data_IF_361188079503
#
_entry.id   IF_361188079503
#
_cell.length_a   1.000
_cell.length_b   1.000
_cell.length_c   1.000
_cell.angle_alpha   90.00
_cell.angle_beta   90.00
_cell.angle_gamma   90.00
#
_symmetry.space_group_name_H-M   'P 1'
#
loop_
_entity.id
_entity.type
_entity.pdbx_description
1 polymer ?
#
# COMPACT_ATOMS: atom_id res chain seq x y z
N UNK A 1 -14.74 9.10 -19.94
CA UNK A 1 -14.20 8.07 -18.76
C UNK A 1 -13.46 6.83 -18.94
N UNK A 2 -12.37 7.24 -18.47
CA UNK A 2 -11.99 5.92 -18.50
C UNK A 2 -12.14 4.54 -17.17
N UNK A 3 -12.54 3.52 -17.38
CA UNK A 3 -12.61 2.50 -16.48
C UNK A 3 -11.68 2.07 -15.53
N UNK A 4 -11.62 2.33 -14.44
CA UNK A 4 -10.75 2.43 -13.31
C UNK A 4 -9.30 0.52 -13.39
N UNK A 5 -8.24 0.80 -13.40
CA UNK A 5 -7.21 -0.61 -13.60
C UNK A 5 -7.42 -1.55 -12.12
N UNK A 6 -8.41 -1.03 -11.51
CA UNK A 6 -8.33 -1.10 -9.65
C UNK A 6 -9.18 -0.50 -8.92
N UNK A 7 -9.88 -1.36 -8.49
CA UNK A 7 -10.94 -0.83 -7.54
C UNK A 7 -11.44 -2.14 -6.16
N UNK A 8 -10.80 -1.60 -5.79
CA UNK A 8 -10.74 -2.50 -3.82
C UNK A 8 -10.82 -1.05 -2.80
N UNK A 9 -11.92 -1.67 -1.86
CA UNK A 9 -11.62 -1.34 -0.29
C UNK A 9 -10.25 -1.89 0.01
N UNK A 10 -9.51 -0.64 0.48
CA UNK A 10 -8.39 -0.94 1.38
C UNK A 10 -8.36 -0.12 2.79
N UNK A 11 -9.25 0.06 3.09
CA UNK A 11 -9.86 0.91 4.17
C UNK A 11 -11.23 0.80 4.59
N UNK A 12 -11.75 0.85 6.01
CA UNK A 12 -13.21 1.10 6.52
C UNK A 12 -13.28 2.70 6.59
N UNK A 13 -12.42 3.52 7.29
CA UNK A 13 -12.45 4.78 7.22
C UNK A 13 -12.14 5.45 5.68
N UNK A 14 -13.11 6.96 5.51
CA UNK A 14 -12.47 7.74 3.89
C UNK A 14 -10.62 7.33 4.62
N UNK A 15 -10.26 7.24 3.13
CA UNK A 15 -8.90 7.59 2.70
C UNK A 15 -8.87 9.24 2.87
N UNK A 16 -7.73 9.75 3.38
CA UNK A 16 -7.60 11.07 2.95
C UNK A 16 -6.38 11.25 2.56
N UNK A 17 -5.51 10.37 2.00
CA UNK A 17 -4.31 10.73 1.38
C UNK A 17 -3.68 9.64 0.38
N UNK A 18 -2.96 9.46 -0.17
CA UNK A 18 -2.16 8.63 -0.98
C UNK A 18 -0.72 9.02 -1.83
N UNK A 19 0.20 8.22 -1.72
CA UNK A 19 1.40 8.68 -2.30
C UNK A 19 2.01 7.95 -2.92
N UNK A 20 2.79 7.38 -3.63
CA UNK A 20 3.43 6.63 -4.59
C UNK A 20 4.98 6.71 -4.11
N UNK A 21 5.87 6.06 -3.98
CA UNK A 21 7.18 5.89 -4.04
C UNK A 21 7.41 5.23 -5.14
N UNK A 22 9.13 4.88 -5.01
CA UNK A 22 9.74 4.17 -5.96
C UNK A 22 9.21 2.09 -5.73
N UNK A 23 9.46 2.15 -4.10
CA UNK A 23 9.06 0.92 -3.91
C UNK A 23 7.90 0.27 -3.28
N UNK A 24 6.99 1.55 -3.06
CA UNK A 24 5.66 1.39 -2.35
C UNK A 24 4.59 2.32 -2.83
N UNK A 25 3.41 2.28 -2.62
CA UNK A 25 2.13 3.14 -2.18
C UNK A 25 2.08 3.25 -0.91
N UNK A 26 1.65 4.94 -0.58
CA UNK A 26 1.43 4.82 0.93
C UNK A 26 -0.21 5.12 0.97
N UNK A 27 -0.90 4.90 1.72
CA UNK A 27 -2.43 5.56 1.81
C UNK A 27 -2.50 5.37 3.37
N UNK A 28 -3.38 6.68 4.01
CA UNK A 28 -3.31 7.37 4.79
C UNK A 28 -5.21 7.51 5.24
N UNK A 29 -5.66 6.82 6.69
CA UNK A 29 -7.52 7.26 6.77
C UNK A 29 -7.64 8.27 7.78
N UNK A 30 -8.82 9.03 7.28
CA UNK A 30 -9.29 9.72 8.29
C UNK A 30 -9.11 9.20 9.89
N UNK A 31 -9.00 7.69 10.71
CA UNK A 31 -8.65 7.59 12.17
C UNK A 31 -7.11 7.43 12.05
N UNK A 32 -6.08 7.81 11.32
CA UNK A 32 -4.44 8.13 11.37
C UNK A 32 -3.90 6.73 10.94
N UNK A 33 -4.45 5.63 10.71
CA UNK A 33 -3.80 4.46 9.70
C UNK A 33 -2.97 4.88 8.93
N UNK A 34 -1.73 4.68 8.65
CA UNK A 34 -0.69 4.98 7.35
C UNK A 34 -1.22 3.05 7.10
N UNK A 35 -0.95 2.95 5.77
CA UNK A 35 -0.64 1.42 5.15
C UNK A 35 0.39 1.71 4.05
N UNK A 36 1.09 0.77 4.02
CA UNK A 36 2.30 0.53 2.85
C UNK A 36 1.82 -0.38 1.90
N UNK A 37 2.08 -0.01 0.77
CA UNK A 37 1.62 -1.21 -0.45
C UNK A 37 2.52 -1.56 -1.04
N UNK A 38 3.43 -2.67 -0.63
CA UNK A 38 5.36 -3.16 -1.25
C UNK A 38 4.67 -3.16 -2.79
N UNK A 39 5.47 -2.70 -3.75
CA UNK A 39 5.56 -2.92 -5.32
C UNK A 39 5.67 -4.53 -5.55
N UNK A 40 4.99 -5.20 -6.22
CA UNK A 40 6.08 -6.66 -6.69
C UNK A 40 6.89 -6.95 -7.68
N UNK A 41 8.15 -6.62 -7.29
CA UNK A 41 8.94 -7.04 -7.12
C UNK A 41 9.26 -8.15 -7.79
N UNK A 42 10.09 -8.54 -8.68
CA UNK A 42 10.33 -9.98 -9.37
C UNK A 42 11.20 -11.44 -8.16
N UNK A 43 11.72 -10.33 -7.51
CA UNK A 43 11.73 -11.31 -6.21
C UNK A 43 10.88 -11.39 -5.07
N UNK A 44 9.54 -12.19 -5.05
CA UNK A 44 8.79 -12.67 -3.95
C UNK A 44 9.60 -13.17 -3.01
N UNK A 45 10.61 -12.59 -2.30
CA UNK A 45 11.55 -13.14 -1.02
C UNK A 45 12.79 -12.10 -0.75
N UNK A 46 12.38 -10.81 0.29
CA UNK A 46 12.94 -10.73 1.47
C UNK A 46 11.44 -9.31 1.97
N UNK A 47 10.97 -10.47 3.06
CA UNK A 47 9.71 -9.92 3.91
C UNK A 47 10.03 -10.73 5.10
N UNK A 48 10.90 -12.01 5.06
CA UNK A 48 10.97 -12.57 5.98
C UNK A 48 12.19 -12.61 6.93
N UNK A 49 12.92 -12.03 6.56
CA UNK A 49 14.70 -11.79 6.79
C UNK A 49 14.74 -10.80 7.92
N UNK A 50 13.60 -10.08 8.46
CA UNK A 50 13.68 -8.46 9.27
C UNK A 50 12.82 -8.97 10.89
N UNK A 51 12.64 -10.18 10.73
CA UNK A 51 12.04 -10.98 11.97
C UNK A 51 12.95 -11.43 12.95
N UNK A 52 14.48 -11.60 12.75
CA UNK A 52 15.28 -12.52 12.96
C UNK A 52 16.50 -12.08 13.09
N UNK A 53 16.58 -10.91 13.76
CA UNK A 53 17.58 -10.28 14.18
C UNK A 53 18.05 -9.17 16.04
#
# INVERSE_FOLDING_TARGET
MLPPVLSKTVDKDPLCWLEFTEDSILTSCKSGHIRTWLRPSDSTTQLDEAVES
#
